data_IF_854019527285
#
_entry.id   IF_854019527285
#
_cell.length_a   1.000
_cell.length_b   1.000
_cell.length_c   1.000
_cell.angle_alpha   90.00
_cell.angle_beta   90.00
_cell.angle_gamma   90.00
#
_symmetry.space_group_name_H-M   'P 1'
#
loop_
_entity.id
_entity.type
_entity.pdbx_description
1 polymer ?
#
# COMPACT_ATOMS: atom_id res chain seq x y z
N UNK A 1 -13.05 3.93 2.50
CA UNK A 1 -11.92 4.81 1.89
C UNK A 1 -12.37 5.71 2.27
N UNK A 2 -11.54 6.90 2.36
CA UNK A 2 -11.84 8.01 2.51
C UNK A 2 -11.56 8.81 0.60
N UNK A 3 -12.34 9.37 0.38
CA UNK A 3 -11.89 9.96 -1.04
C UNK A 3 -11.26 11.28 -1.07
N UNK A 4 -11.33 11.69 -0.35
CA UNK A 4 -10.78 13.04 0.59
C UNK A 4 -9.40 13.16 -0.01
N UNK A 5 -8.77 11.76 0.45
CA UNK A 5 -7.30 11.59 0.53
C UNK A 5 -6.56 10.93 -0.74
N UNK A 6 -5.55 11.28 -0.92
CA UNK A 6 -4.67 10.24 -1.98
C UNK A 6 -4.61 8.92 -1.35
N UNK A 7 -5.10 7.56 -1.63
CA UNK A 7 -4.79 6.19 -1.40
C UNK A 7 -3.23 5.68 -1.53
N UNK A 8 -2.72 5.21 -1.04
CA UNK A 8 -1.73 4.34 -1.04
C UNK A 8 -1.76 2.98 -0.90
N UNK A 9 -2.12 1.72 -1.97
CA UNK A 9 -2.62 0.60 -1.50
C UNK A 9 -1.08 -0.61 -1.74
N UNK A 10 -0.56 -1.27 -0.27
CA UNK A 10 0.81 -1.83 -0.10
C UNK A 10 0.14 -3.49 -0.47
N UNK A 11 0.26 -3.67 -1.87
CA UNK A 11 -1.08 -5.13 -1.80
C UNK A 11 0.67 -6.56 -1.76
N UNK A 12 0.19 -7.55 -1.69
CA UNK A 12 0.86 -8.80 -1.23
C UNK A 12 2.26 -8.48 -0.47
N UNK A 13 1.49 -7.53 0.94
CA UNK A 13 3.36 -7.56 1.55
C UNK A 13 3.86 -8.43 2.53
N UNK A 14 4.79 -8.55 2.81
CA UNK A 14 5.45 -9.68 3.25
C UNK A 14 6.62 -8.60 4.13
N UNK A 15 6.77 -9.93 5.21
CA UNK A 15 7.70 -9.13 6.49
C UNK A 15 8.63 -8.13 6.36
N UNK A 16 8.70 -6.93 6.92
CA UNK A 16 10.19 -6.69 6.93
C UNK A 16 9.14 -5.14 5.87
N UNK A 17 8.36 -5.09 5.36
CA UNK A 17 7.64 -4.36 3.96
C UNK A 17 6.78 -3.72 4.84
N UNK A 18 5.70 -3.97 5.57
CA UNK A 18 4.60 -3.53 6.39
C UNK A 18 5.62 -2.56 6.76
N UNK A 19 6.80 -2.50 7.94
CA UNK A 19 7.07 -1.65 8.83
C UNK A 19 7.54 -0.55 7.73
N UNK A 20 8.41 -0.97 7.34
CA UNK A 20 8.95 0.00 5.85
C UNK A 20 8.11 1.03 5.12
N UNK A 21 6.70 0.62 4.96
CA UNK A 21 5.33 1.31 4.82
C UNK A 21 4.76 1.60 5.94
N UNK A 22 4.87 1.65 6.91
CA UNK A 22 4.83 2.69 7.99
C UNK A 22 5.46 3.62 8.46
N UNK A 23 6.54 3.50 8.42
CA UNK A 23 7.75 4.24 8.60
C UNK A 23 7.98 5.81 7.55
N UNK A 24 7.26 5.15 6.34
CA UNK A 24 7.12 5.95 5.19
C UNK A 24 5.58 6.79 5.27
N UNK A 25 4.80 5.92 5.76
CA UNK A 25 3.65 6.80 5.80
C UNK A 25 3.26 7.82 7.19
N UNK A 26 4.23 7.76 8.56
CA UNK A 26 4.74 8.59 9.71
C UNK A 26 5.15 9.82 8.87
N UNK A 27 6.30 9.80 8.05
CA UNK A 27 6.98 10.61 7.45
C UNK A 27 5.88 11.86 5.94
N UNK A 28 5.19 11.17 5.73
CA UNK A 28 4.53 11.57 4.60
C UNK A 28 3.03 12.28 5.00
N UNK A 29 2.71 11.85 5.93
CA UNK A 29 0.77 12.08 6.39
C UNK A 29 0.98 13.07 7.23
N UNK A 30 2.20 13.92 7.74
CA UNK A 30 2.03 14.76 8.30
C UNK A 30 0.76 16.22 8.67
N UNK A 31 0.61 16.41 7.01
CA UNK A 31 -0.62 16.72 6.99
C UNK A 31 -2.04 16.39 6.81
N UNK A 32 -2.01 15.02 7.13
CA UNK A 32 -3.16 13.77 7.01
C UNK A 32 -3.75 13.78 5.38
N UNK A 33 -2.99 13.91 4.47
CA UNK A 33 -3.71 13.95 3.06
C UNK A 33 -3.64 12.58 2.62
N UNK A 34 -3.16 11.57 2.83
CA UNK A 34 -3.11 9.91 2.71
C UNK A 34 -4.01 9.11 3.39
N UNK A 35 -4.28 8.12 3.16
CA UNK A 35 -4.64 6.49 3.57
C UNK A 35 -3.89 5.60 3.23
N UNK A 36 -3.36 5.04 3.97
CA UNK A 36 -2.37 3.53 3.86
C UNK A 36 -3.35 2.47 4.15
N UNK A 37 -3.48 1.52 3.17
CA UNK A 37 -4.46 0.15 2.87
C UNK A 37 -3.20 -0.89 2.81
N UNK A 38 -2.88 -1.42 3.62
CA UNK A 38 -1.85 -2.79 3.76
C UNK A 38 -3.11 -4.02 3.89
N UNK A 39 -2.19 -4.73 2.32
CA UNK A 39 -2.80 -6.04 2.10
C UNK A 39 -1.92 -7.13 2.18
N UNK A 40 -1.88 -7.68 3.33
CA UNK A 40 -0.82 -8.58 3.65
C UNK A 40 -1.27 -10.24 2.50
N UNK A 41 0.56 -10.34 1.85
CA UNK A 41 0.37 -11.18 1.31
C UNK A 41 -0.54 -12.92 1.89
N UNK A 42 -0.06 -12.75 3.26
CA UNK A 42 -0.89 -13.96 4.54
C UNK A 42 -1.63 -13.91 5.30
N UNK A 43 -2.60 -14.09 5.86
CA UNK A 43 -3.26 -13.26 6.93
C UNK A 43 -3.11 -12.98 8.12
N UNK A 44 -2.19 -14.57 8.10
CA UNK A 44 -1.61 -14.76 9.68
C UNK A 44 -0.34 -13.59 10.50
N UNK A 45 -0.02 -12.61 9.15
CA UNK A 45 0.45 -11.68 9.74
C UNK A 45 -0.15 -10.72 10.55
N UNK A 46 -1.51 -10.56 10.04
CA UNK A 46 -2.54 -9.15 10.80
C UNK A 46 -1.87 -8.78 12.11
N UNK A 47 -1.64 -9.82 12.90
CA UNK A 47 -1.73 -9.19 14.51
C UNK A 47 -0.22 -8.76 14.27
N UNK A 48 0.66 -9.38 13.77
CA UNK A 48 2.14 -8.39 13.50
C UNK A 48 2.40 -6.92 13.27
N UNK A 49 1.58 -7.17 12.09
CA UNK A 49 0.91 -5.52 11.60
C UNK A 49 0.25 -4.73 12.64
N UNK A 50 -0.85 -4.95 13.56
CA UNK A 50 -1.12 -4.51 14.08
C UNK A 50 -0.25 -3.92 15.25
N UNK A 51 0.55 -5.06 15.47
CA UNK A 51 1.68 -4.33 17.00
C UNK A 51 2.52 -3.27 16.10
N UNK A 52 3.21 -3.43 15.12
CA UNK A 52 3.90 -2.70 14.55
C UNK A 52 3.05 -1.26 14.08
N UNK A 53 1.76 -1.11 13.91
CA UNK A 53 0.94 0.03 13.88
C UNK A 53 1.10 0.96 15.36
N UNK A 54 0.84 0.18 16.26
CA UNK A 54 0.51 0.59 17.71
C UNK A 54 2.18 1.46 18.81
N UNK A 55 3.19 0.74 18.04
CA UNK A 55 4.52 1.19 18.08
C UNK A 55 4.17 2.63 17.77
N UNK A 56 3.40 3.27 17.04
CA UNK A 56 3.79 4.26 16.07
C UNK A 56 2.49 5.38 16.23
N UNK A 57 1.12 4.40 15.96
CA UNK A 57 0.03 5.27 15.97
C UNK A 57 -0.69 4.22 16.98
N UNK A 58 -1.92 5.35 17.18
CA UNK A 58 -2.66 4.71 18.13
C UNK A 58 -4.03 3.90 17.52
N UNK A 59 -4.66 3.28 18.47
CA UNK A 59 -6.03 2.37 17.81
C UNK A 59 -6.80 2.70 17.25
N UNK A 60 -7.09 4.12 17.34
CA UNK A 60 -7.58 5.51 16.64
C UNK A 60 -8.12 5.18 15.43
N UNK A 61 -6.25 5.34 15.16
CA UNK A 61 -5.70 5.86 13.86
C UNK A 61 -6.06 4.17 12.63
N UNK A 62 -6.36 3.08 13.05
CA UNK A 62 -5.83 2.03 12.06
C UNK A 62 -7.61 0.89 12.23
N UNK A 63 -8.06 0.92 11.42
CA UNK A 63 -8.96 -0.61 11.80
C UNK A 63 -8.76 -1.79 10.65
N UNK A 64 -9.34 -3.25 11.50
CA UNK A 64 -9.57 -4.19 10.36
C UNK A 64 -10.51 -3.86 9.26
N UNK A 65 -10.18 -4.27 7.89
CA UNK A 65 -11.17 -4.16 6.68
C UNK A 65 -12.83 -4.89 6.62
N UNK A 66 -12.52 -5.96 8.04
CA UNK A 66 -13.60 -6.74 8.13
C UNK A 66 -14.54 -5.91 8.87
N UNK A 67 -13.98 -5.43 9.79
CA UNK A 67 -14.30 -4.33 11.14
C UNK A 67 -15.79 -3.38 10.35
N UNK A 68 -15.10 -2.74 9.00
CA UNK A 68 -15.39 -1.45 8.80
C UNK A 68 -16.79 -2.14 7.88
N UNK A 69 -16.67 -3.22 7.38
CA UNK A 69 -17.80 -3.84 6.20
C UNK A 69 -18.83 -4.25 7.47
N UNK A 70 -18.44 -4.75 8.61
CA UNK A 70 -19.44 -4.97 9.57
C UNK A 70 -20.19 -3.64 10.01
N UNK A 71 -19.73 -2.85 9.76
CA UNK A 71 -19.82 -1.92 10.52
C UNK A 71 -21.00 -0.60 9.52
N UNK A 72 -20.72 -1.12 8.16
CA UNK A 72 -21.22 0.27 7.11
C UNK A 72 -22.71 0.35 7.13
N UNK A 73 -23.73 0.02 8.51
CA UNK A 73 -24.91 0.48 9.14
C UNK A 73 -24.92 1.51 9.96
N UNK A 74 -23.61 1.37 11.06
CA UNK A 74 -23.64 2.40 11.29
C UNK A 74 -22.63 4.15 11.31
N UNK A 75 -23.28 4.78 10.22
CA UNK A 75 -22.23 5.56 9.10
C UNK A 75 -20.99 6.06 9.91
N UNK A 76 -20.97 6.61 11.60
CA UNK A 76 -19.79 7.19 11.42
C UNK A 76 -18.78 6.60 12.24
N UNK A 77 -18.53 5.24 12.25
CA UNK A 77 -17.47 4.51 13.57
C UNK A 77 -16.41 3.96 12.56
N UNK A 78 -15.79 4.18 11.61
CA UNK A 78 -14.67 3.87 10.97
C UNK A 78 -14.67 4.39 9.47
N UNK A 79 -14.72 5.29 9.15
CA UNK A 79 -15.32 5.70 7.52
C UNK A 79 -13.77 6.12 7.21
N UNK A 80 -13.11 6.90 8.04
CA UNK A 80 -12.22 7.76 7.45
C UNK A 80 -11.14 7.31 8.47
N UNK A 81 -10.33 5.57 8.86
CA UNK A 81 -9.59 5.58 9.01
C UNK A 81 -8.22 5.77 8.51
N UNK A 82 -6.81 6.11 9.39
CA UNK A 82 -5.62 6.36 8.54
C UNK A 82 -5.19 5.36 7.90
N UNK A 83 -5.20 4.00 8.42
CA UNK A 83 -4.55 3.42 8.25
C UNK A 83 -5.52 2.38 8.06
N UNK A 84 -5.87 1.13 7.10
CA UNK A 84 -6.66 -0.05 6.97
C UNK A 84 -5.76 -1.50 6.33
N UNK A 85 -6.04 -2.54 7.54
CA UNK A 85 -5.25 -3.78 6.96
C UNK A 85 -6.76 -4.31 6.43
N UNK A 86 -6.25 -5.29 5.62
CA UNK A 86 -7.14 -6.35 4.43
C UNK A 86 -7.10 -7.29 5.05
N UNK A 87 -8.06 -7.92 6.35
CA UNK A 87 -7.99 -9.03 6.77
C UNK A 87 -8.45 -10.01 6.08
N UNK A 88 -8.60 -10.26 4.19
CA UNK A 88 -9.73 -10.91 3.89
C UNK A 88 -9.01 -11.10 2.87
N UNK A 89 -8.97 -12.61 2.24
CA UNK A 89 -8.78 -12.70 0.73
C UNK A 89 -9.27 -12.45 -0.54
N UNK A 90 -8.54 -12.63 -1.71
CA UNK A 90 -9.80 -12.28 -2.63
C UNK A 90 -9.90 -10.90 -3.26
N UNK A 91 -9.36 -10.12 -2.82
CA UNK A 91 -9.98 -8.81 -2.75
C UNK A 91 -8.79 -7.43 -3.14
N UNK A 92 -7.68 -8.13 -3.05
CA UNK A 92 -6.63 -7.02 -3.65
C UNK A 92 -7.08 -6.12 -4.88
N UNK A 93 -7.27 -6.96 -5.83
CA UNK A 93 -8.22 -6.08 -6.98
C UNK A 93 -8.96 -5.13 -6.78
N UNK A 94 -9.37 -5.20 -5.72
CA UNK A 94 -11.25 -3.95 -6.22
C UNK A 94 -10.18 -2.52 -5.04
N UNK A 95 -8.84 -3.18 -4.29
CA UNK A 95 -8.08 -1.62 -3.82
C UNK A 95 -7.04 -1.39 -4.60
N UNK A 96 -6.52 -1.88 -5.69
CA UNK A 96 -5.59 -1.68 -6.70
C UNK A 96 -6.45 -1.07 -7.45
N UNK A 97 -7.57 -0.92 -8.15
CA UNK A 97 -8.54 -0.21 -8.65
C UNK A 97 -8.53 1.19 -8.37
N UNK A 98 -8.49 1.56 -6.88
CA UNK A 98 -9.00 2.58 -6.40
C UNK A 98 -7.95 3.38 -5.87
N UNK A 99 -6.54 2.61 -5.78
CA UNK A 99 -5.45 3.64 -5.58
C UNK A 99 -5.39 4.42 -6.33
N UNK A 100 -4.32 5.61 -5.40
CA UNK A 100 -3.98 6.49 -6.63
C UNK A 100 -2.08 6.32 -6.36
N UNK A 101 -1.25 5.10 -5.40
CA UNK A 101 -0.63 4.73 -5.41
C UNK A 101 -0.97 3.28 -5.12
N UNK A 102 0.17 2.48 -5.96
CA UNK A 102 0.08 0.82 -5.44
C UNK A 102 1.52 0.77 -5.55
N UNK A 103 1.68 -0.22 -4.65
CA UNK A 103 2.72 -1.19 -4.27
C UNK A 103 2.75 -2.60 -4.33
N UNK A 104 3.67 -3.38 -5.10
CA UNK A 104 3.26 -4.19 -5.02
C UNK A 104 4.75 -4.88 -4.67
N UNK A 105 4.23 -5.99 -3.10
CA UNK A 105 5.10 -6.69 -2.31
C UNK A 105 5.99 -7.58 -2.77
N UNK A 106 6.77 -7.91 -1.71
CA UNK A 106 8.17 -8.78 -2.07
C UNK A 106 8.90 -8.76 -2.88
N UNK A 107 8.98 -6.85 -2.88
CA UNK A 107 9.83 -6.46 -4.07
C UNK A 107 10.69 -5.64 -3.48
N UNK A 108 10.78 -5.34 -1.90
CA UNK A 108 11.75 -4.31 -1.04
C UNK A 108 12.37 -5.59 -0.12
N UNK A 109 11.93 -7.04 0.03
CA UNK A 109 12.80 -7.61 0.60
C UNK A 109 12.70 -9.19 -0.56
N UNK A 110 13.80 -9.76 -0.47
CA UNK A 110 14.26 -10.84 -1.17
C UNK A 110 13.45 -12.02 -1.30
N UNK A 111 12.30 -11.67 -1.84
CA UNK A 111 11.07 -12.77 -2.06
C UNK A 111 11.07 -12.92 -4.09
N UNK A 112 11.51 -12.14 -4.94
CA UNK A 112 11.25 -12.05 -6.34
C UNK A 112 10.22 -11.46 -6.45
N UNK A 113 9.02 -10.79 -6.16
CA UNK A 113 7.91 -10.22 -6.40
C UNK A 113 6.90 -10.80 -7.05
N UNK A 114 5.78 -10.41 -6.51
CA UNK A 114 4.33 -10.58 -6.54
C UNK A 114 3.81 -10.15 -7.82
N UNK A 115 2.73 -10.56 -8.61
CA UNK A 115 2.35 -9.92 -9.63
C UNK A 115 1.76 -8.16 -9.80
N UNK A 116 2.70 -7.79 -10.82
CA UNK A 116 2.27 -6.31 -11.25
C UNK A 116 1.24 -6.20 -12.16
N UNK A 117 0.74 -7.38 -12.74
CA UNK A 117 -0.09 -7.48 -13.91
C UNK A 117 -1.46 -6.87 -13.29
N UNK A 118 -1.91 -7.13 -12.11
CA UNK A 118 -3.59 -6.71 -11.17
C UNK A 118 -3.34 -5.11 -10.97
N UNK A 119 -2.14 -4.39 -10.73
CA UNK A 119 -2.34 -2.66 -10.79
C UNK A 119 -2.30 -2.06 -12.17
N UNK A 120 -1.45 -3.05 -13.27
CA UNK A 120 -1.29 -2.82 -14.67
C UNK A 120 -2.54 -2.52 -15.28
N UNK A 121 -3.28 -3.65 -15.12
CA UNK A 121 -4.30 -4.03 -15.25
C UNK A 121 -5.27 -2.93 -15.24
N UNK A 122 -5.49 -1.98 -13.93
CA UNK A 122 -6.21 -0.49 -13.87
C UNK A 122 -5.86 0.73 -14.41
N UNK A 123 -4.58 0.49 -15.22
CA UNK A 123 -3.75 1.49 -15.32
C UNK A 123 -3.40 1.96 -14.53
N UNK A 124 -2.54 1.56 -13.21
CA UNK A 124 -2.08 2.13 -12.23
C UNK A 124 -0.64 1.63 -12.44
N UNK A 125 0.63 2.73 -12.27
CA UNK A 125 1.93 2.73 -12.42
C UNK A 125 2.36 2.15 -11.12
N UNK A 126 2.76 0.95 -10.65
CA UNK A 126 2.83 -0.08 -9.62
C UNK A 126 4.33 0.56 -9.00
N UNK A 127 4.52 0.63 -7.73
CA UNK A 127 5.84 0.83 -7.26
C UNK A 127 6.29 -0.45 -6.95
N UNK A 128 7.79 -0.79 -7.25
CA UNK A 128 8.14 -2.13 -6.45
C UNK A 128 9.62 -1.85 -6.22
N UNK A 129 10.18 -2.69 -5.10
CA UNK A 129 11.50 -2.35 -5.28
C UNK A 129 12.67 -3.51 -6.52
N UNK A 130 13.66 -3.69 -5.63
CA UNK A 130 14.80 -3.78 -6.88
C UNK A 130 14.66 -5.56 -6.59
N UNK A 131 14.02 -6.51 -6.05
CA UNK A 131 13.59 -7.64 -5.67
C UNK A 131 12.75 -8.35 -6.85
N UNK A 132 12.54 -8.73 -8.00
CA UNK A 132 11.91 -8.85 -8.81
C UNK A 132 12.25 -9.94 -9.84
N UNK A 133 13.10 -11.08 -9.07
CA UNK A 133 13.89 -12.04 -10.24
C UNK A 133 12.63 -12.95 -10.76
N UNK A 134 11.39 -13.29 -10.33
CA UNK A 134 10.49 -13.71 -10.29
C UNK A 134 9.59 -13.56 -11.35
N UNK A 135 9.74 -12.07 -11.75
CA UNK A 135 8.72 -11.17 -12.45
C UNK A 135 9.71 -10.22 -13.83
N UNK A 136 10.80 -10.72 -13.69
CA UNK A 136 12.07 -10.13 -14.53
C UNK A 136 11.49 -9.35 -15.67
N UNK A 137 10.93 -10.17 -16.67
CA UNK A 137 10.75 -10.06 -17.97
C UNK A 137 9.52 -8.99 -18.12
N UNK A 138 8.97 -9.35 -17.23
CA UNK A 138 7.76 -8.45 -17.29
C UNK A 138 8.15 -6.95 -16.63
N UNK A 139 8.64 -7.30 -15.75
CA UNK A 139 9.40 -5.77 -15.00
C UNK A 139 10.41 -4.93 -16.20
N UNK A 140 11.07 -5.76 -17.00
CA UNK A 140 11.72 -5.20 -18.25
C UNK A 140 10.93 -4.17 -18.61
N UNK A 141 9.74 -5.04 -19.50
CA UNK A 141 8.91 -4.68 -20.62
C UNK A 141 8.24 -3.37 -20.10
N UNK A 142 7.91 -3.37 -18.94
CA UNK A 142 6.77 -2.26 -18.33
C UNK A 142 7.88 -1.12 -18.00
N UNK A 143 9.05 -1.35 -17.78
CA UNK A 143 9.56 -0.15 -17.12
C UNK A 143 10.34 0.78 -18.72
N UNK A 144 10.63 -0.51 -19.75
CA UNK A 144 10.50 0.40 -20.81
C UNK A 144 9.88 1.20 -21.23
N UNK A 145 8.33 0.74 -21.36
CA UNK A 145 7.26 1.50 -21.34
C UNK A 145 6.88 2.99 -20.38
N UNK A 146 7.96 2.62 -19.37
CA UNK A 146 7.48 4.08 -18.09
C UNK A 146 6.57 3.55 -17.55
N UNK A 147 5.75 2.58 -17.33
CA UNK A 147 4.41 1.95 -16.97
C UNK A 147 4.75 1.48 -15.38
N UNK A 148 5.79 1.44 -14.84
CA UNK A 148 6.46 1.28 -13.37
C UNK A 148 7.42 2.18 -12.64
N UNK A 149 7.34 2.12 -11.71
CA UNK A 149 8.63 2.86 -10.71
C UNK A 149 9.79 1.92 -9.81
N UNK A 150 10.63 1.86 -10.01
CA UNK A 150 11.48 1.01 -9.51
C UNK A 150 12.31 2.03 -8.38
N UNK A 151 12.06 1.46 -7.14
CA UNK A 151 12.73 1.91 -6.13
C UNK A 151 13.97 0.98 -5.32
N UNK A 152 14.50 1.68 -4.60
CA UNK A 152 15.85 1.23 -3.83
C UNK A 152 15.53 1.17 -2.78
N UNK A 153 14.78 1.83 -2.36
CA UNK A 153 14.78 2.22 -0.54
C UNK A 153 13.60 3.36 -0.08
N UNK A 154 13.36 2.92 0.92
CA UNK A 154 12.60 3.79 1.79
C UNK A 154 12.69 5.53 1.28
N UNK A 155 13.83 5.83 1.18
CA UNK A 155 13.84 7.20 0.57
C UNK A 155 13.40 7.99 -0.86
N UNK A 156 14.05 6.82 -1.62
CA UNK A 156 13.30 6.88 -2.62
C UNK A 156 11.67 6.94 -2.93
N UNK A 157 11.19 6.07 -2.27
CA UNK A 157 9.51 5.97 -2.35
C UNK A 157 9.46 7.51 -2.02
N UNK A 158 9.64 7.88 -0.85
CA UNK A 158 9.30 9.30 -0.09
C UNK A 158 9.49 10.27 -1.17
N UNK A 159 10.41 10.46 -1.81
CA UNK A 159 10.70 10.96 -2.51
C UNK A 159 9.79 10.77 -4.00
N UNK A 160 9.77 9.80 -4.46
CA UNK A 160 8.45 9.80 -5.24
C UNK A 160 7.25 10.38 -4.90
N UNK A 161 7.02 9.56 -3.73
CA UNK A 161 5.22 10.23 -3.75
C UNK A 161 4.89 11.60 -3.37
N UNK A 162 6.34 12.67 -3.07
CA UNK A 162 6.61 13.85 -2.47
C UNK A 162 6.46 14.52 -3.89
N UNK A 163 6.92 14.17 -4.99
CA UNK A 163 6.36 14.71 -6.43
C UNK A 163 5.11 14.83 -7.06
N UNK A 164 4.05 14.29 -6.56
CA UNK A 164 2.88 14.47 -6.95
C UNK A 164 2.12 15.80 -5.60
N UNK A 165 2.52 15.74 -4.58
CA UNK A 165 1.99 16.54 -3.79
C UNK A 165 2.18 18.30 -4.16
N UNK A 166 2.99 18.44 -4.91
CA UNK A 166 2.89 19.83 -6.12
C UNK A 166 2.05 20.38 -7.36
N UNK A 167 1.83 19.19 -7.84
CA UNK A 167 0.94 18.87 -8.83
C UNK A 167 -0.56 19.36 -8.95
N UNK A 168 -1.22 19.65 -7.68
CA UNK A 168 -2.44 20.23 -7.51
C UNK A 168 -2.85 21.48 -6.68
N UNK A 169 -1.76 22.39 -7.36
CA UNK A 169 -1.98 23.83 -7.14
C UNK A 169 -2.06 24.39 -7.75
#
# INVERSE_FOLDING_TARGET
IDRNKKIIVCGSTRPDEEKIWLDIFEKININNEYQLIIVPRHLKRVYEIEKMILEKFSRNDYSLFTKIEKNKKNSEMGKYKKIVIVDKMGILTDFYQIADFAFVGGTLVDIGGHSILEPLYYGKKPIIGKYFQNIEEIVKDAKELGFIEIVENEDEIVEYLKKFENVDT
#
